data_IF_951472212809
#
_entry.id   IF_951472212809
#
_cell.length_a   1.000
_cell.length_b   1.000
_cell.length_c   1.000
_cell.angle_alpha   90.00
_cell.angle_beta   90.00
_cell.angle_gamma   90.00
#
_symmetry.space_group_name_H-M   'P 1'
#
loop_
_entity.id
_entity.type
_entity.pdbx_description
1 polymer ?
#
# COMPACT_ATOMS: atom_id res chain seq x y z
N UNK A 1 36.63 8.51 32.66
CA UNK A 1 35.11 8.40 32.45
C UNK A 1 34.75 9.73 31.96
N UNK A 2 33.95 9.39 30.54
CA UNK A 2 34.19 10.43 29.83
C UNK A 2 32.89 10.73 30.26
N UNK A 3 32.59 11.93 30.75
CA UNK A 3 30.86 12.63 30.68
C UNK A 3 30.22 12.45 29.10
N UNK A 4 29.55 11.32 29.20
CA UNK A 4 28.60 11.42 27.74
C UNK A 4 27.65 12.49 28.27
N UNK A 5 27.41 13.26 27.03
CA UNK A 5 26.33 14.48 27.35
C UNK A 5 25.00 14.02 27.27
N UNK A 6 24.28 14.81 27.75
CA UNK A 6 22.76 14.64 27.98
C UNK A 6 22.32 13.60 26.84
N UNK A 7 22.59 14.65 25.81
CA UNK A 7 21.78 13.83 24.59
C UNK A 7 22.52 13.12 24.06
N UNK A 8 23.63 12.68 24.50
CA UNK A 8 23.81 10.95 23.96
C UNK A 8 23.25 10.11 24.77
N UNK A 9 22.91 10.49 25.99
CA UNK A 9 22.63 9.24 26.93
C UNK A 9 20.46 9.07 26.28
N UNK A 10 20.37 10.37 26.63
CA UNK A 10 18.83 10.21 25.72
C UNK A 10 18.27 9.67 24.48
N UNK A 11 19.51 9.67 23.26
CA UNK A 11 19.11 9.06 22.01
C UNK A 11 19.92 7.36 22.47
N UNK A 12 20.68 7.26 23.19
CA UNK A 12 20.60 5.30 23.66
C UNK A 12 19.41 4.99 24.40
N UNK A 13 19.01 5.40 25.41
CA UNK A 13 17.49 5.39 26.01
C UNK A 13 16.48 5.54 25.01
N UNK A 14 16.08 6.04 23.80
CA UNK A 14 15.23 6.14 23.26
C UNK A 14 15.65 5.00 22.17
N UNK A 15 16.72 4.61 21.34
CA UNK A 15 16.79 3.18 21.12
C UNK A 15 16.52 1.97 21.73
N UNK A 16 16.82 2.17 22.97
CA UNK A 16 16.72 1.10 23.88
C UNK A 16 15.33 1.06 24.13
N UNK A 17 14.63 1.71 25.16
CA UNK A 17 12.82 2.04 24.63
C UNK A 17 12.41 1.59 23.29
N UNK A 18 12.82 2.11 22.20
CA UNK A 18 12.31 1.24 20.60
C UNK A 18 11.99 -0.09 20.57
N UNK A 19 13.38 -0.73 20.84
CA UNK A 19 13.56 -1.85 21.26
C UNK A 19 12.91 -3.13 22.14
N UNK A 20 12.22 -2.18 22.97
CA UNK A 20 11.41 -3.01 23.83
C UNK A 20 10.16 -2.89 23.45
N UNK A 21 9.36 -1.64 22.75
CA UNK A 21 8.04 -1.35 22.46
C UNK A 21 7.57 -2.40 21.10
N UNK A 22 9.24 -2.86 20.76
CA UNK A 22 8.55 -3.85 19.58
C UNK A 22 8.26 -5.15 19.40
N UNK A 23 7.06 -5.30 19.60
CA UNK A 23 6.50 -6.83 20.09
C UNK A 23 5.44 -7.22 18.28
N UNK A 24 5.30 -8.60 18.36
CA UNK A 24 4.51 -8.92 17.13
C UNK A 24 3.06 -8.45 17.17
N UNK A 25 2.79 -8.19 16.09
CA UNK A 25 1.39 -7.37 15.82
C UNK A 25 1.90 -5.59 15.82
N UNK A 26 2.63 -5.17 16.34
CA UNK A 26 2.44 -3.54 16.20
C UNK A 26 3.34 -3.31 15.06
N UNK A 27 2.85 -1.98 14.57
CA UNK A 27 3.10 -1.32 13.58
C UNK A 27 4.57 -0.29 13.44
N UNK A 28 5.07 -0.71 12.28
CA UNK A 28 6.65 0.08 12.29
C UNK A 28 6.36 1.08 10.90
N UNK A 29 7.64 2.26 11.12
CA UNK A 29 7.93 2.90 10.24
C UNK A 29 9.33 2.53 10.42
N UNK A 30 9.92 2.28 8.76
CA UNK A 30 11.30 1.95 8.51
C UNK A 30 12.08 3.09 8.57
N UNK A 31 12.61 3.42 8.09
CA UNK A 31 13.93 5.01 7.71
C UNK A 31 13.95 5.25 6.32
N UNK A 32 13.14 4.24 5.47
CA UNK A 32 13.05 4.34 4.03
C UNK A 32 11.86 4.54 3.80
N UNK A 33 10.81 5.04 4.78
CA UNK A 33 9.45 5.24 5.21
C UNK A 33 8.44 4.37 5.07
N UNK A 34 9.00 2.96 4.82
CA UNK A 34 8.26 2.14 4.73
C UNK A 34 7.45 1.58 6.17
N UNK A 35 6.06 1.32 6.10
CA UNK A 35 4.70 0.85 7.23
C UNK A 35 4.68 -0.47 6.93
N UNK A 36 4.74 -1.02 7.62
CA UNK A 36 4.57 -2.51 8.03
C UNK A 36 4.02 -2.60 9.55
N UNK A 37 3.96 -4.78 9.55
CA UNK A 37 3.09 -5.15 10.68
C UNK A 37 4.24 -5.70 11.06
N UNK A 38 4.94 -5.67 12.35
CA UNK A 38 5.83 -6.99 12.95
C UNK A 38 4.89 -8.13 12.90
N UNK A 39 5.86 -9.54 12.34
CA UNK A 39 5.35 -10.60 12.79
C UNK A 39 6.19 -11.34 14.10
N UNK A 40 7.46 -11.37 13.40
CA UNK A 40 8.40 -11.68 14.69
C UNK A 40 9.15 -11.02 14.95
N UNK A 41 10.17 -11.15 16.37
CA UNK A 41 10.89 -10.14 16.62
C UNK A 41 12.24 -10.96 16.88
N UNK A 42 13.07 -11.07 16.08
CA UNK A 42 14.57 -11.59 16.42
C UNK A 42 15.29 -10.82 17.26
N UNK A 43 16.70 -11.57 17.65
CA UNK A 43 17.65 -11.14 18.06
C UNK A 43 17.95 -9.32 17.61
N UNK A 44 18.52 -9.67 16.39
CA UNK A 44 19.06 -8.57 15.88
C UNK A 44 17.83 -8.25 14.31
N UNK A 45 17.22 -9.16 14.30
CA UNK A 45 16.72 -8.64 12.92
C UNK A 45 14.83 -8.96 13.28
N UNK A 46 14.13 -8.18 12.53
CA UNK A 46 12.61 -8.44 12.61
C UNK A 46 11.92 -8.99 11.38
N UNK A 47 11.57 -10.07 11.70
CA UNK A 47 10.24 -10.69 10.11
C UNK A 47 9.45 -9.17 10.13
N UNK A 48 8.72 -8.54 9.45
CA UNK A 48 7.82 -7.44 8.80
C UNK A 48 6.89 -8.02 7.45
N UNK A 49 5.65 -7.89 7.64
CA UNK A 49 4.69 -8.05 6.64
C UNK A 49 3.83 -6.85 6.39
N UNK A 50 4.52 -6.78 5.25
CA UNK A 50 3.83 -5.38 4.36
C UNK A 50 2.75 -5.45 3.83
N UNK A 51 2.35 -6.31 3.36
CA UNK A 51 0.94 -7.22 2.64
C UNK A 51 0.60 -8.61 3.00
N UNK A 52 -0.64 -8.81 2.88
CA UNK A 52 -0.77 -10.19 3.45
C UNK A 52 0.15 -11.22 2.71
N UNK A 53 0.35 -12.11 3.55
CA UNK A 53 1.32 -13.23 2.75
C UNK A 53 2.69 -12.69 2.37
N UNK A 54 3.03 -11.31 2.69
CA UNK A 54 4.53 -10.55 1.94
C UNK A 54 5.11 -10.56 3.20
N UNK A 55 6.21 -11.42 3.93
CA UNK A 55 6.79 -10.87 4.37
C UNK A 55 8.43 -10.65 4.43
N UNK A 56 9.10 -9.57 4.78
CA UNK A 56 10.11 -9.48 4.65
C UNK A 56 11.29 -8.95 6.07
N UNK A 57 12.47 -9.56 6.03
CA UNK A 57 13.06 -9.54 6.83
C UNK A 57 14.27 -8.29 6.83
N UNK A 58 13.99 -7.27 8.00
CA UNK A 58 14.60 -6.59 8.09
C UNK A 58 15.49 -6.33 9.22
N UNK A 59 16.67 -5.68 9.32
CA UNK A 59 17.50 -5.57 10.59
C UNK A 59 17.12 -4.48 11.33
N UNK A 60 16.84 -5.03 13.17
CA UNK A 60 16.00 -4.08 13.99
C UNK A 60 16.66 -2.49 13.62
N UNK A 61 17.77 -2.36 13.08
CA UNK A 61 18.54 -0.68 13.35
C UNK A 61 18.04 0.12 12.22
N UNK A 62 16.85 -0.54 11.49
CA UNK A 62 16.73 0.21 10.32
C UNK A 62 15.02 0.45 10.45
N UNK A 63 14.79 0.16 11.47
CA UNK A 63 13.25 0.70 12.13
C UNK A 63 13.35 2.17 12.59
N UNK A 64 12.77 2.77 12.33
CA UNK A 64 13.13 4.21 12.65
C UNK A 64 11.80 4.84 13.81
N UNK A 65 10.59 4.20 13.43
CA UNK A 65 9.52 4.12 14.76
C UNK A 65 9.02 3.31 14.60
N UNK A 66 8.70 2.58 16.50
CA UNK A 66 7.38 1.89 16.41
C UNK A 66 6.01 2.95 16.59
N UNK A 67 4.69 2.30 15.73
CA UNK A 67 3.65 3.17 15.67
C UNK A 67 2.84 2.62 16.60
N UNK A 68 1.76 3.54 17.33
CA UNK A 68 0.67 2.51 17.88
C UNK A 68 -0.60 2.04 16.55
N UNK A 69 -1.13 1.64 17.24
CA UNK A 69 -2.30 0.89 16.30
C UNK A 69 -3.06 1.63 16.08
N UNK A 70 -3.43 2.99 16.49
CA UNK A 70 -4.21 4.10 16.10
C UNK A 70 -3.90 4.77 14.77
N UNK A 71 -2.28 4.53 14.77
CA UNK A 71 -1.60 6.01 14.04
C UNK A 71 -1.82 4.96 13.03
N UNK A 72 -1.36 3.66 12.90
CA UNK A 72 -0.55 2.60 11.84
C UNK A 72 -2.34 2.31 10.79
N UNK A 73 -3.16 2.54 11.36
CA UNK A 73 -4.78 2.04 11.26
C UNK A 73 -4.73 3.25 9.90
N UNK A 74 -4.96 4.43 10.75
CA UNK A 74 -4.75 6.08 10.17
C UNK A 74 -4.31 6.18 8.75
N UNK A 75 -2.75 6.18 9.05
CA UNK A 75 -1.72 5.80 8.39
C UNK A 75 -1.95 5.09 6.58
N UNK A 76 -2.13 3.69 7.09
CA UNK A 76 -2.20 2.54 6.52
C UNK A 76 -3.48 2.57 6.04
N UNK A 77 -4.04 2.29 6.66
CA UNK A 77 -5.97 1.67 6.28
C UNK A 77 -7.07 2.99 6.00
N UNK A 78 -6.32 4.27 5.98
CA UNK A 78 -7.44 5.70 6.09
C UNK A 78 -8.69 5.24 6.55
N UNK A 79 -8.62 4.78 7.61
CA UNK A 79 -10.30 4.31 8.47
C UNK A 79 -9.78 5.86 9.43
N UNK A 80 -10.37 7.01 8.89
CA UNK A 80 -10.67 7.87 9.96
C UNK A 80 -11.72 7.30 10.76
N UNK A 81 -11.34 7.90 12.66
CA UNK A 81 -12.51 6.59 13.18
C UNK A 81 -14.02 7.27 12.90
N UNK A 82 -13.92 8.52 12.04
CA UNK A 82 -15.69 9.15 11.96
C UNK A 82 -16.23 7.91 10.58
N UNK A 83 -15.57 7.04 10.14
CA UNK A 83 -16.70 6.66 9.15
C UNK A 83 -17.38 4.88 10.22
N UNK A 84 -18.23 5.45 10.96
CA UNK A 84 -18.91 4.12 12.04
C UNK A 84 -20.42 5.33 11.56
N UNK A 85 -20.57 6.42 10.47
CA UNK A 85 -21.72 6.87 9.97
C UNK A 85 -22.17 6.49 8.83
N UNK A 86 -21.33 5.97 7.95
CA UNK A 86 -21.49 5.57 6.27
C UNK A 86 -21.34 4.43 6.33
N UNK A 87 -22.00 3.37 6.83
CA UNK A 87 -22.75 1.89 6.57
C UNK A 87 -23.49 2.45 5.99
N UNK A 88 -23.76 2.23 4.19
CA UNK A 88 -25.16 2.69 3.57
C UNK A 88 -25.96 1.70 4.21
N UNK A 89 -27.13 1.91 4.86
CA UNK A 89 -28.39 1.05 5.74
C UNK A 89 -28.83 0.35 4.72
N UNK A 90 -27.98 -0.89 4.07
CA UNK A 90 -29.01 -1.93 3.09
C UNK A 90 -30.17 -2.50 4.10
N UNK A 91 -31.17 -1.71 3.57
CA UNK A 91 -32.67 -2.24 3.44
C UNK A 91 -32.34 -4.25 4.40
N UNK A 92 -32.67 -4.48 5.09
CA UNK A 92 -32.71 -6.13 5.07
C UNK A 92 -33.41 -6.83 4.46
N UNK A 93 -34.35 -6.34 4.06
CA UNK A 93 -34.77 -6.92 2.88
C UNK A 93 -34.71 -6.86 1.31
N UNK A 94 -34.16 -7.28 0.65
CA UNK A 94 -34.08 -7.44 -0.76
C UNK A 94 -35.38 -7.58 -1.35
N UNK A 95 -35.96 -7.75 -0.88
CA UNK A 95 -37.68 -8.02 -1.88
C UNK A 95 -38.49 -6.65 -1.62
N UNK A 96 -38.26 -5.50 -1.12
CA UNK A 96 -38.76 -4.80 -1.17
C UNK A 96 -38.07 -3.65 -2.50
N UNK A 97 -37.04 -4.07 -3.39
CA UNK A 97 -36.72 -3.55 -4.30
C UNK A 97 -37.58 -3.94 -5.52
N UNK A 98 -38.40 -5.32 -5.97
CA UNK A 98 -38.79 -6.01 -6.46
C UNK A 98 -40.67 -5.53 -6.30
N UNK A 99 -41.08 -4.84 -5.16
CA UNK A 99 -42.62 -4.50 -5.58
C UNK A 99 -43.00 -3.53 -6.62
N UNK A 100 -42.18 -2.59 -6.53
CA UNK A 100 -42.58 -1.50 -8.09
C UNK A 100 -42.67 -1.92 -9.15
N UNK A 101 -42.20 -3.56 -9.57
CA UNK A 101 -42.11 -3.75 -10.45
C UNK A 101 -43.13 -4.72 -10.95
N UNK A 102 -44.57 -4.54 -11.01
CA UNK A 102 -45.63 -5.41 -11.37
C UNK A 102 -46.75 -4.04 -11.66
N UNK A 103 -46.51 -3.27 -12.49
CA UNK A 103 -46.54 -2.37 -13.55
C UNK A 103 -45.49 -1.63 -14.66
N UNK A 104 -45.36 -2.20 -15.34
CA UNK A 104 -44.80 -1.95 -16.71
C UNK A 104 -44.97 -3.47 -17.90
N UNK A 105 -46.08 -3.91 -18.20
CA UNK A 105 -46.11 -4.35 -19.48
C UNK A 105 -46.33 -3.61 -20.36
N UNK A 106 -45.12 -3.29 -21.32
CA UNK A 106 -44.81 -2.76 -22.43
C UNK A 106 -43.23 -2.92 -23.07
N UNK A 107 -43.17 -3.50 -23.81
CA UNK A 107 -42.00 -3.00 -24.79
C UNK A 107 -40.65 -3.77 -24.42
N UNK A 108 -40.29 -4.84 -24.35
CA UNK A 108 -38.98 -5.44 -24.53
C UNK A 108 -38.96 -5.78 -25.71
N UNK A 109 -38.62 -4.87 -26.48
CA UNK A 109 -38.07 -5.26 -27.69
C UNK A 109 -36.66 -5.70 -27.61
N UNK A 110 -36.29 -7.06 -28.48
CA UNK A 110 -34.95 -7.50 -28.60
C UNK A 110 -34.12 -6.54 -29.09
N UNK A 111 -32.84 -6.46 -28.28
CA UNK A 111 -31.93 -5.07 -28.59
C UNK A 111 -31.16 -6.25 -29.47
N UNK A 112 -31.43 -5.80 -31.06
CA UNK A 112 -30.39 -6.17 -32.43
C UNK A 112 -29.10 -5.76 -32.19
N UNK A 113 -27.91 -6.47 -31.72
CA UNK A 113 -26.60 -6.35 -31.82
C UNK A 113 -26.28 -6.39 -33.08
N UNK A 114 -26.76 -6.05 -34.17
CA UNK A 114 -26.72 -5.79 -35.38
C UNK A 114 -25.24 -4.97 -35.87
N UNK A 115 -23.85 -6.48 -35.84
CA UNK A 115 -23.06 -5.98 -36.66
C UNK A 115 -22.45 -5.36 -37.83
N UNK A 116 -22.14 -3.76 -37.84
CA UNK A 116 -22.14 -2.63 -38.41
C UNK A 116 -20.07 -2.63 -38.63
N UNK A 117 -20.05 -3.43 -39.46
CA UNK A 117 -19.00 -4.06 -40.32
C UNK A 117 -18.72 -2.52 -41.00
N UNK A 118 -17.74 -1.52 -40.36
CA UNK A 118 -17.08 -0.90 -41.35
C UNK A 118 -15.54 -0.70 -41.75
N UNK A 119 -15.62 -1.60 -42.13
CA UNK A 119 -14.19 -1.90 -43.09
C UNK A 119 -14.10 -0.43 -43.99
N UNK A 120 -12.83 0.07 -43.67
CA UNK A 120 -12.29 0.61 -44.58
C UNK A 120 -10.76 0.88 -44.39
N UNK A 121 -9.95 0.01 -45.17
CA UNK A 121 -8.61 -0.15 -45.35
C UNK A 121 -7.80 0.83 -45.44
N UNK A 122 -6.45 0.50 -44.94
CA UNK A 122 -5.40 1.90 -45.07
C UNK A 122 -4.32 2.67 -44.63
N UNK A 123 -3.63 2.19 -44.28
CA UNK A 123 -2.50 1.45 -44.50
C UNK A 123 -1.13 1.76 -43.75
N UNK A 124 -0.37 0.91 -43.68
CA UNK A 124 1.19 1.14 -43.47
C UNK A 124 1.22 0.50 -42.15
N UNK A 125 2.11 -0.73 -41.52
CA UNK A 125 3.15 -1.23 -41.02
C UNK A 125 4.28 -0.62 -41.29
N UNK A 126 5.57 -1.15 -40.53
CA UNK A 126 6.31 -0.67 -39.46
C UNK A 126 7.58 0.07 -40.15
N UNK A 127 8.52 0.74 -39.26
CA UNK A 127 9.84 1.00 -39.66
C UNK A 127 10.46 0.91 -37.99
N UNK A 128 11.27 -0.29 -37.80
CA UNK A 128 12.44 -0.20 -37.22
C UNK A 128 13.50 0.42 -37.79
N UNK A 129 14.42 1.68 -36.74
CA UNK A 129 15.83 1.32 -37.02
C UNK A 129 16.31 1.84 -36.09
N UNK A 130 17.71 1.57 -35.26
CA UNK A 130 18.80 1.51 -34.61
C UNK A 130 19.20 3.13 -34.11
N UNK A 131 19.69 3.28 -32.88
CA UNK A 131 20.93 3.77 -32.36
C UNK A 131 20.78 4.48 -30.85
N UNK A 132 21.84 3.95 -29.71
CA UNK A 132 21.97 4.47 -28.67
C UNK A 132 23.63 4.91 -28.90
N UNK A 133 23.74 6.72 -29.01
CA UNK A 133 24.76 7.33 -28.89
C UNK A 133 25.28 7.34 -27.75
N UNK A 134 26.06 6.53 -27.73
CA UNK A 134 27.64 6.55 -26.56
C UNK A 134 27.93 8.09 -26.73
N UNK A 135 28.04 8.31 -25.21
CA UNK A 135 28.94 9.88 -25.39
C UNK A 135 30.53 9.51 -23.86
N UNK A 136 31.34 9.18 -24.60
CA UNK A 136 32.40 8.64 -23.78
C UNK A 136 32.32 9.41 -22.67
N UNK A 137 32.47 8.52 -21.34
CA UNK A 137 32.63 8.74 -19.84
C UNK A 137 34.10 8.61 -20.08
N UNK A 138 34.80 9.90 -20.00
CA UNK A 138 36.26 10.22 -19.44
C UNK A 138 36.42 9.71 -17.95
N UNK A 139 37.23 8.62 -17.71
CA UNK A 139 37.82 8.69 -16.44
C UNK A 139 39.43 8.92 -16.69
N UNK A 140 39.80 9.99 -15.77
CA UNK A 140 41.05 10.28 -15.30
C UNK A 140 41.07 9.94 -14.05
N UNK A 141 41.84 8.86 -13.72
CA UNK A 141 42.53 8.49 -12.60
C UNK A 141 43.53 9.09 -12.44
N UNK A 142 44.01 9.98 -11.06
CA UNK A 142 44.73 10.01 -10.04
C UNK A 142 44.74 10.64 -9.14
#
# INVERSE_FOLDING_TARGET
MFLMTRSAKKKQQAAATMRNEMQPGTGVRTIGGMYAVVKEVGEDTATLEVAPGVHAIYAKNAIGAVLDDEEYNRLVHGVDQDLKSDTPVVPDDASSLTEDDERADADEAPVDLGKKDADTDADAEPADDAAPKKTDGETDTK
#
